data_IF_688569870219
#
_entry.id   IF_688569870219
#
_cell.length_a   1.000
_cell.length_b   1.000
_cell.length_c   1.000
_cell.angle_alpha   90.00
_cell.angle_beta   90.00
_cell.angle_gamma   90.00
#
_symmetry.space_group_name_H-M   'P 1'
#
loop_
_entity.id
_entity.type
_entity.pdbx_description
1 polymer ?
#
# COMPACT_ATOMS: atom_id res chain seq x y z
N UNK A 1 -72.92 46.39 5.35
CA UNK A 1 -71.63 45.42 5.97
C UNK A 1 -72.22 44.13 6.17
N UNK A 2 -71.24 43.70 4.59
CA UNK A 2 -71.34 42.34 4.15
C UNK A 2 -70.22 41.34 5.49
N UNK A 3 -71.50 40.57 6.72
CA UNK A 3 -70.66 39.85 7.50
C UNK A 3 -70.82 38.60 6.83
N UNK A 4 -69.56 37.99 5.99
CA UNK A 4 -69.11 36.89 5.09
C UNK A 4 -68.82 35.66 6.89
N UNK A 5 -69.35 34.78 6.69
CA UNK A 5 -69.70 33.86 7.93
C UNK A 5 -68.74 32.79 7.03
N UNK A 6 -67.61 32.41 8.08
CA UNK A 6 -66.69 31.57 7.44
C UNK A 6 -67.45 29.72 8.24
N UNK A 7 -68.16 29.55 7.72
CA UNK A 7 -68.70 28.16 7.45
C UNK A 7 -67.53 27.40 7.98
N UNK A 8 -67.00 27.31 9.08
CA UNK A 8 -65.83 25.97 9.64
C UNK A 8 -67.29 24.70 9.58
N UNK A 9 -67.14 24.14 9.20
CA UNK A 9 -67.74 22.72 9.00
C UNK A 9 -66.42 21.89 9.51
N UNK A 10 -66.54 21.08 10.78
CA UNK A 10 -65.64 20.53 10.93
C UNK A 10 -65.37 19.47 10.12
N UNK A 11 -64.01 18.77 10.28
CA UNK A 11 -63.33 18.05 8.90
C UNK A 11 -63.85 16.80 9.75
N UNK A 12 -64.91 16.01 8.38
CA UNK A 12 -64.76 14.15 8.33
C UNK A 12 -64.18 13.90 9.49
N UNK A 13 -64.69 12.85 10.22
CA UNK A 13 -63.04 11.73 11.20
C UNK A 13 -62.38 11.15 10.41
N UNK A 14 -62.73 10.55 8.95
CA UNK A 14 -61.98 10.14 7.85
C UNK A 14 -60.74 10.92 7.80
N UNK A 15 -61.05 12.10 7.29
CA UNK A 15 -59.74 13.29 7.20
C UNK A 15 -59.12 13.63 8.17
N UNK A 16 -59.26 13.24 9.40
CA UNK A 16 -58.39 13.64 10.92
C UNK A 16 -57.65 12.33 11.10
N UNK A 17 -58.26 11.19 10.75
CA UNK A 17 -57.19 9.92 10.79
C UNK A 17 -56.47 10.00 9.74
N UNK A 18 -56.59 10.56 8.54
CA UNK A 18 -55.65 10.59 7.48
C UNK A 18 -54.50 11.50 7.85
N UNK A 19 -54.65 12.57 8.19
CA UNK A 19 -54.21 13.78 8.90
C UNK A 19 -52.68 12.99 9.57
N UNK A 20 -53.57 12.41 10.72
CA UNK A 20 -52.52 11.97 11.87
C UNK A 20 -51.97 11.01 11.27
N UNK A 21 -52.14 10.02 10.69
CA UNK A 21 -51.19 9.12 9.88
C UNK A 21 -50.60 9.39 9.05
N UNK A 22 -50.42 10.65 8.39
CA UNK A 22 -49.43 11.46 7.40
C UNK A 22 -48.19 12.28 8.14
N UNK A 23 -49.20 12.93 9.91
CA UNK A 23 -48.32 13.52 10.44
C UNK A 23 -47.12 12.33 11.04
N UNK A 24 -47.60 11.53 11.56
CA UNK A 24 -46.63 10.28 12.49
C UNK A 24 -45.57 9.32 11.12
N UNK A 25 -46.17 9.52 10.20
CA UNK A 25 -45.27 9.46 8.92
C UNK A 25 -44.27 10.11 8.96
N UNK A 26 -44.60 11.28 8.67
CA UNK A 26 -43.86 12.72 8.35
C UNK A 26 -42.37 12.63 9.73
N UNK A 27 -43.14 12.57 11.10
CA UNK A 27 -42.07 12.71 11.74
C UNK A 27 -41.21 11.32 11.80
N UNK A 28 -41.73 9.98 11.86
CA UNK A 28 -41.01 8.63 11.93
C UNK A 28 -39.76 8.78 10.96
N UNK A 29 -40.48 9.18 9.23
CA UNK A 29 -39.09 9.73 8.37
C UNK A 29 -37.93 10.50 8.75
N UNK A 30 -38.80 11.75 9.21
CA UNK A 30 -37.41 12.64 9.66
C UNK A 30 -36.71 12.57 10.57
N UNK A 31 -37.13 11.31 11.39
CA UNK A 31 -35.95 10.91 12.30
C UNK A 31 -35.31 9.32 11.79
N UNK A 32 -35.82 8.73 10.92
CA UNK A 32 -35.30 7.78 9.98
C UNK A 32 -33.97 8.80 9.75
N UNK A 33 -34.51 9.35 8.84
CA UNK A 33 -33.54 10.38 8.09
C UNK A 33 -31.93 10.99 9.11
N UNK A 34 -32.44 11.39 10.14
CA UNK A 34 -31.69 11.82 11.50
C UNK A 34 -30.52 10.89 12.10
N UNK A 35 -31.01 9.54 12.15
CA UNK A 35 -30.39 8.22 12.63
C UNK A 35 -29.54 7.81 11.29
N UNK A 36 -29.93 8.19 10.03
CA UNK A 36 -29.00 7.89 8.60
C UNK A 36 -28.09 8.49 8.99
N UNK A 37 -28.03 10.46 9.14
CA UNK A 37 -27.27 11.13 9.15
C UNK A 37 -25.83 10.79 10.12
N UNK A 38 -26.60 10.85 11.64
CA UNK A 38 -25.42 10.37 12.63
C UNK A 38 -24.75 9.11 12.26
N UNK A 39 -25.53 7.76 11.54
CA UNK A 39 -24.91 6.92 11.26
C UNK A 39 -23.54 6.81 9.74
N UNK A 40 -23.76 8.02 9.09
CA UNK A 40 -23.24 7.97 7.90
C UNK A 40 -21.95 8.85 8.64
N UNK A 41 -22.30 9.75 9.39
CA UNK A 41 -21.22 10.76 9.85
C UNK A 41 -20.00 9.62 10.80
N UNK A 42 -20.92 8.77 11.56
CA UNK A 42 -20.07 7.61 12.51
C UNK A 42 -19.48 7.06 11.83
N UNK A 43 -19.89 6.47 10.79
CA UNK A 43 -18.83 5.47 9.69
C UNK A 43 -17.77 6.65 9.31
N UNK A 44 -18.07 7.48 8.37
CA UNK A 44 -17.15 8.70 8.11
C UNK A 44 -16.00 9.01 8.89
N UNK A 45 -16.15 9.31 10.22
CA UNK A 45 -15.58 9.21 11.29
C UNK A 45 -14.66 8.46 11.83
N UNK A 46 -14.95 7.37 11.80
CA UNK A 46 -14.69 5.55 11.77
C UNK A 46 -13.34 6.06 10.71
N UNK A 47 -13.94 5.60 9.58
CA UNK A 47 -12.98 5.50 8.27
C UNK A 47 -11.84 6.58 8.87
N UNK A 48 -12.19 7.64 8.57
CA UNK A 48 -11.00 9.11 8.82
C UNK A 48 -9.87 8.50 9.75
N UNK A 49 -10.37 8.12 10.64
CA UNK A 49 -9.50 7.31 12.11
C UNK A 49 -8.77 5.87 11.64
N UNK A 50 -9.01 5.35 10.61
CA UNK A 50 -8.85 4.17 10.04
C UNK A 50 -7.44 4.81 9.36
N UNK A 51 -7.73 5.28 8.61
CA UNK A 51 -7.11 5.86 7.25
C UNK A 51 -5.36 6.20 8.37
N UNK A 52 -5.93 7.52 9.35
CA UNK A 52 -5.07 7.94 9.96
C UNK A 52 -4.01 7.18 11.06
N UNK A 53 -4.83 6.09 11.41
CA UNK A 53 -3.74 4.86 12.11
C UNK A 53 -2.56 4.58 11.34
N UNK A 54 -3.33 3.87 10.07
CA UNK A 54 -2.30 3.81 8.83
C UNK A 54 -1.62 4.12 8.49
N UNK A 55 -1.81 5.11 7.76
CA UNK A 55 -0.63 6.43 7.67
C UNK A 55 0.14 6.67 8.60
N UNK A 56 0.06 6.44 9.96
CA UNK A 56 1.10 6.85 10.79
C UNK A 56 1.69 5.17 11.04
N UNK A 57 0.83 3.71 10.54
CA UNK A 57 1.68 3.24 11.07
C UNK A 57 2.87 2.55 9.66
N UNK A 58 2.90 2.92 8.21
CA UNK A 58 3.12 2.96 7.41
C UNK A 58 4.20 4.31 7.15
N UNK A 59 4.67 5.65 8.14
CA UNK A 59 5.36 6.38 8.73
C UNK A 59 6.46 5.95 9.24
N UNK A 60 5.94 4.79 10.34
CA UNK A 60 6.91 4.04 11.14
C UNK A 60 7.68 3.17 10.60
N UNK A 61 7.36 2.38 9.56
CA UNK A 61 7.91 1.32 9.18
C UNK A 61 8.93 2.30 8.11
N UNK A 62 8.22 3.18 7.56
CA UNK A 62 9.44 3.75 7.02
C UNK A 62 10.41 4.56 7.21
N UNK A 63 10.14 5.21 8.01
CA UNK A 63 11.35 5.73 9.03
C UNK A 63 11.86 4.15 9.76
N UNK A 64 11.74 3.04 10.28
CA UNK A 64 12.37 1.96 10.71
C UNK A 64 13.67 1.72 9.41
N UNK A 65 12.88 1.64 8.29
CA UNK A 65 14.03 0.49 7.12
C UNK A 65 14.86 1.41 6.28
N UNK A 66 13.86 3.20 6.26
CA UNK A 66 15.16 4.26 5.89
C UNK A 66 16.23 4.73 6.53
N UNK A 67 15.77 4.66 8.04
CA UNK A 67 16.89 5.53 8.93
C UNK A 67 18.42 4.34 8.82
N UNK A 68 18.27 2.91 8.57
CA UNK A 68 19.66 2.62 8.80
C UNK A 68 20.17 2.71 7.48
N UNK A 69 21.34 3.47 7.32
CA UNK A 69 21.82 2.68 6.16
C UNK A 69 22.33 1.29 6.14
N UNK A 70 22.44 0.52 5.06
CA UNK A 70 22.93 -0.56 4.77
C UNK A 70 24.54 -0.55 4.59
N UNK A 71 25.17 -0.54 5.56
CA UNK A 71 26.40 -0.21 5.75
C UNK A 71 27.25 -1.78 5.13
N UNK A 72 26.70 -2.86 5.46
CA UNK A 72 27.13 -3.91 4.33
C UNK A 72 27.30 -3.59 3.13
N UNK A 73 26.42 -3.33 1.90
CA UNK A 73 26.60 -2.79 0.60
C UNK A 73 28.04 -2.04 0.58
N UNK A 74 27.69 -0.54 0.63
CA UNK A 74 29.09 -0.45 1.05
C UNK A 74 30.13 -0.73 1.04
N UNK A 75 30.34 -1.70 2.31
CA UNK A 75 31.49 -2.63 2.39
C UNK A 75 31.75 -3.63 1.62
N UNK A 76 30.72 -4.43 1.25
CA UNK A 76 30.77 -5.09 0.14
C UNK A 76 31.12 -4.49 -1.41
N UNK A 77 30.85 -3.51 -1.48
CA UNK A 77 31.31 -3.02 -2.69
C UNK A 77 32.74 -2.35 -2.84
N UNK A 78 33.46 -2.03 -1.81
CA UNK A 78 34.28 -1.50 -1.47
C UNK A 78 35.21 -2.55 -1.60
N UNK A 79 34.93 -3.90 -0.94
CA UNK A 79 35.62 -5.48 -0.33
C UNK A 79 35.55 -5.80 -2.03
N UNK A 80 34.53 -5.59 -3.20
CA UNK A 80 34.99 -5.92 -4.38
C UNK A 80 36.18 -5.63 -4.89
N UNK A 81 35.99 -4.06 -4.91
CA UNK A 81 36.86 -2.83 -5.88
C UNK A 81 38.17 -3.18 -5.10
N UNK A 82 38.53 -3.77 -3.92
CA UNK A 82 39.78 -3.71 -3.37
C UNK A 82 40.12 -5.28 -3.96
N UNK A 83 39.27 -6.24 -3.75
CA UNK A 83 40.07 -7.20 -3.99
C UNK A 83 40.36 -7.57 -5.98
N UNK A 84 39.83 -6.72 -6.76
CA UNK A 84 39.79 -6.36 -7.86
C UNK A 84 40.99 -5.31 -8.18
N UNK A 85 41.61 -4.80 -7.61
CA UNK A 85 42.92 -3.85 -7.13
C UNK A 85 44.09 -4.94 -6.41
N UNK A 86 43.66 -5.88 -5.99
CA UNK A 86 45.10 -6.48 -5.44
C UNK A 86 45.04 -7.65 -6.56
N UNK A 87 44.72 -7.85 -7.41
CA UNK A 87 44.85 -8.37 -8.70
C UNK A 87 45.98 -7.88 -9.40
N UNK A 88 47.40 -8.54 -9.01
CA UNK A 88 48.44 -8.06 -9.90
C UNK A 88 48.42 -8.53 -11.58
N UNK A 89 49.08 -7.87 -12.11
CA UNK A 89 49.32 -8.06 -13.80
C UNK A 89 49.90 -9.36 -13.43
N UNK A 90 51.02 -9.68 -13.13
CA UNK A 90 52.02 -11.03 -13.12
C UNK A 90 51.14 -12.07 -12.73
N UNK A 91 49.82 -12.09 -11.46
CA UNK A 91 48.83 -12.80 -11.86
C UNK A 91 47.98 -13.16 -12.91
N UNK A 92 47.50 -12.00 -13.78
CA UNK A 92 47.13 -12.19 -15.02
C UNK A 92 47.62 -13.13 -15.87
N UNK A 93 49.05 -12.67 -16.02
CA UNK A 93 50.01 -12.98 -16.85
C UNK A 93 50.36 -14.49 -16.62
N UNK A 94 50.45 -15.01 -15.39
CA UNK A 94 50.84 -16.14 -15.45
C UNK A 94 49.59 -17.37 -15.19
N UNK A 95 48.33 -16.78 -15.09
CA UNK A 95 46.64 -17.39 -15.77
C UNK A 95 46.71 -17.52 -17.25
N UNK A 96 47.19 -16.82 -17.71
CA UNK A 96 47.37 -16.42 -19.36
C UNK A 96 48.28 -17.49 -20.03
N UNK A 97 49.19 -17.99 -19.52
CA UNK A 97 50.53 -18.71 -19.58
C UNK A 97 49.68 -19.99 -19.51
N UNK A 98 49.20 -20.37 -18.08
CA UNK A 98 48.79 -21.62 -17.91
C UNK A 98 47.67 -22.21 -18.54
N UNK A 99 46.89 -21.40 -19.25
CA UNK A 99 46.05 -21.55 -20.36
C UNK A 99 46.69 -21.78 -21.80
N UNK A 100 47.48 -21.16 -22.06
CA UNK A 100 48.31 -21.69 -23.12
C UNK A 100 48.98 -22.18 -23.19
N UNK A 101 49.69 -23.14 -22.68
CA UNK A 101 50.20 -24.19 -22.24
C UNK A 101 49.11 -25.63 -22.00
N UNK A 102 48.03 -25.43 -21.51
CA UNK A 102 47.06 -26.27 -21.42
C UNK A 102 46.32 -26.62 -22.93
N UNK A 103 45.98 -25.25 -23.52
CA UNK A 103 45.86 -25.63 -24.79
C UNK A 103 46.88 -26.35 -25.81
N UNK A 104 48.36 -26.09 -25.46
CA UNK A 104 49.22 -26.66 -26.55
C UNK A 104 48.96 -28.09 -26.18
N UNK A 105 48.82 -28.71 -24.79
CA UNK A 105 49.10 -30.07 -24.70
C UNK A 105 47.66 -30.79 -24.99
N UNK A 106 46.37 -29.98 -24.72
CA UNK A 106 45.18 -30.39 -25.68
C UNK A 106 46.01 -30.53 -27.28
N UNK A 107 46.35 -29.80 -27.87
CA UNK A 107 46.79 -29.90 -29.23
C UNK A 107 47.33 -31.04 -29.50
N UNK A 108 48.60 -31.14 -28.55
CA UNK A 108 49.55 -32.16 -28.74
C UNK A 108 49.18 -33.48 -29.11
N UNK A 109 47.54 -33.61 -27.76
CA UNK A 109 46.49 -34.79 -27.71
C UNK A 109 46.26 -35.26 -28.12
N UNK A 110 45.60 -34.65 -29.37
CA UNK A 110 44.60 -34.17 -30.42
C UNK A 110 43.08 -34.43 -29.75
N UNK A 111 43.39 -33.48 -28.39
CA UNK A 111 42.05 -33.21 -27.39
C UNK A 111 41.87 -35.37 -26.31
N UNK A 112 42.99 -35.64 -26.55
CA UNK A 112 42.80 -36.97 -26.13
C UNK A 112 42.71 -36.35 -24.11
N UNK A 113 42.27 -37.46 -23.22
CA UNK A 113 41.82 -36.92 -21.79
C UNK A 113 43.17 -36.81 -21.32
N UNK A 114 43.69 -35.38 -20.59
CA UNK A 114 45.28 -35.66 -19.96
C UNK A 114 44.60 -34.80 -18.82
N UNK A 115 45.37 -36.10 -18.07
CA UNK A 115 44.82 -36.16 -16.13
C UNK A 115 46.71 -35.31 -15.78
N UNK A 116 46.48 -33.91 -15.53
CA UNK A 116 47.83 -33.60 -14.59
C UNK A 116 47.36 -33.44 -13.70
N UNK A 117 48.47 -34.09 -12.44
CA UNK A 117 48.18 -34.22 -11.33
C UNK A 117 48.66 -33.00 -10.24
#
# INVERSE_FOLDING_TARGET
MTNRTFNTTPPSLELMWLLSGKLVAFYTEREREDRALRRKMLIASKKRLLAVHENQRDEIVKNIVYKTPVPYLDELKRGIVTAIQNVTPQMLENTWREIESRLDVLRATKGSHVQIH
#
